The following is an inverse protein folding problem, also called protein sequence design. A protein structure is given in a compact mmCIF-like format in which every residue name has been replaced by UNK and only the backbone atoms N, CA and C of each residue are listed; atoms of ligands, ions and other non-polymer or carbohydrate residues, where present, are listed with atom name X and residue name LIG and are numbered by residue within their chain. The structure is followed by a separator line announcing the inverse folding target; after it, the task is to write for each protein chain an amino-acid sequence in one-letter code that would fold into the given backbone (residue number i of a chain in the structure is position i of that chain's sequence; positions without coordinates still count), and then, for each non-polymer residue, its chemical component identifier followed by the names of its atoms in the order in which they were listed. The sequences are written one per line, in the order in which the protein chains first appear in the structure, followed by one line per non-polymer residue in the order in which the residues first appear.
data_IF_032716473806
#
_entry.id   IF_032716473806
#
_cell.length_a   1.000
_cell.length_b   1.000
_cell.length_c   1.000
_cell.angle_alpha   90.00
_cell.angle_beta   90.00
_cell.angle_gamma   90.00
#
_symmetry.space_group_name_H-M   'P 1'
#
loop_
_entity.id
_entity.type
_entity.pdbx_description
1 polymer ?
#
# COMPACT_ATOMS: atom_id res chain seq x y z
N UNK A 1 6.70 -4.76 3.54
CA UNK A 1 5.37 -4.84 2.98
C UNK A 1 4.14 -4.62 4.08
N UNK A 2 2.99 -4.31 3.64
CA UNK A 2 1.68 -4.58 4.76
C UNK A 2 0.79 -5.33 4.74
N UNK A 3 0.57 -5.96 6.31
CA UNK A 3 -0.36 -7.19 6.08
C UNK A 3 -1.43 -6.96 5.45
N UNK A 4 -1.55 -8.46 4.58
CA UNK A 4 -3.21 -8.04 4.01
C UNK A 4 -2.91 -7.63 2.22
N UNK A 5 -1.82 -7.15 1.99
CA UNK A 5 -1.51 -7.04 0.88
C UNK A 5 -1.46 -8.31 0.07
N UNK A 6 -1.86 -7.97 -1.29
CA UNK A 6 -1.38 -8.75 -2.73
C UNK A 6 -0.65 -8.52 -3.10
N UNK A 7 0.20 -9.56 -3.32
CA UNK A 7 1.43 -9.55 -4.09
C UNK A 7 1.07 -10.48 -5.53
N UNK A 8 1.29 -9.50 -6.28
CA UNK A 8 1.13 -10.26 -7.60
C UNK A 8 2.32 -10.76 -8.74
N UNK A 9 3.22 -11.55 -8.96
CA UNK A 9 4.56 -11.58 -9.22
C UNK A 9 3.88 -12.40 -10.71
N UNK A 10 4.45 -11.53 -12.02
CA UNK A 10 4.11 -11.94 -13.58
C UNK A 10 5.54 -12.11 -13.87
N UNK A 11 5.71 -13.37 -14.36
CA UNK A 11 6.94 -13.54 -15.31
C UNK A 11 7.23 -13.73 -17.01
N UNK A 12 7.48 -12.80 -17.34
CA UNK A 12 7.40 -13.11 -19.06
C UNK A 12 8.43 -13.25 -19.72
N UNK A 13 9.05 -14.31 -20.21
CA UNK A 13 10.23 -14.64 -21.08
C UNK A 13 10.34 -13.88 -22.40
N UNK A 14 11.66 -13.42 -22.98
CA UNK A 14 11.90 -13.10 -24.21
C UNK A 14 12.17 -13.90 -25.34
N UNK A 15 12.37 -14.80 -25.32
CA UNK A 15 12.44 -16.16 -26.67
C UNK A 15 12.04 -17.14 -26.43
N UNK A 16 11.52 -18.03 -27.29
CA UNK A 16 11.46 -19.46 -27.47
C UNK A 16 12.07 -20.62 -26.56
N UNK A 17 13.90 -20.05 -26.88
CA UNK A 17 14.46 -20.75 -26.29
C UNK A 17 14.51 -20.59 -25.08
N UNK A 18 14.03 -19.67 -24.08
CA UNK A 18 14.22 -19.26 -23.04
C UNK A 18 12.78 -20.55 -22.66
N UNK A 19 11.76 -21.45 -22.90
CA UNK A 19 10.71 -22.36 -22.43
C UNK A 19 11.32 -23.35 -22.28
N UNK A 20 12.35 -23.92 -22.44
CA UNK A 20 13.28 -25.13 -21.96
C UNK A 20 13.66 -25.00 -20.91
N UNK A 21 14.28 -23.97 -20.27
CA UNK A 21 14.56 -23.91 -18.97
C UNK A 21 13.45 -23.67 -18.04
N UNK A 22 13.44 -23.99 -16.80
CA UNK A 22 12.35 -24.08 -15.65
C UNK A 22 12.88 -23.11 -14.83
N UNK A 23 12.09 -22.05 -14.50
CA UNK A 23 12.49 -20.80 -13.59
C UNK A 23 11.24 -20.96 -12.64
N UNK A 24 11.78 -20.92 -10.94
CA UNK A 24 11.18 -21.47 -9.92
C UNK A 24 11.06 -19.56 -9.55
N UNK A 25 10.00 -19.36 -9.10
CA UNK A 25 10.04 -18.16 -8.22
C UNK A 25 9.13 -18.69 -6.86
N UNK A 26 9.79 -18.03 -5.93
CA UNK A 26 9.35 -18.37 -4.49
C UNK A 26 9.48 -17.12 -3.62
N UNK A 27 8.31 -16.63 -3.30
CA UNK A 27 7.93 -15.83 -1.86
C UNK A 27 8.58 -16.28 -0.76
N UNK A 28 9.37 -15.39 0.08
CA UNK A 28 9.53 -15.74 1.14
C UNK A 28 9.35 -14.76 2.87
N UNK A 29 9.08 -14.46 3.77
CA UNK A 29 8.89 -14.12 4.90
C UNK A 29 9.82 -13.49 5.42
N UNK A 30 10.58 -12.57 5.86
CA UNK A 30 12.05 -12.74 6.62
C UNK A 30 11.61 -12.43 8.37
N UNK A 31 11.82 -13.48 8.83
CA UNK A 31 11.22 -13.39 10.71
C UNK A 31 12.35 -13.27 11.14
N UNK A 32 12.89 -12.54 12.06
CA UNK A 32 14.00 -11.65 13.02
C UNK A 32 13.94 -13.03 13.92
N UNK A 33 14.75 -14.05 14.30
CA UNK A 33 14.43 -14.80 15.73
C UNK A 33 16.01 -14.99 16.35
N UNK A 34 15.95 -13.92 17.11
CA UNK A 34 16.83 -13.91 18.30
C UNK A 34 18.14 -12.93 17.94
N UNK A 35 18.16 -12.35 16.38
CA UNK A 35 19.39 -11.55 16.04
C UNK A 35 19.45 -12.35 14.81
N UNK A 36 18.86 -13.51 13.85
CA UNK A 36 19.05 -14.54 12.74
C UNK A 36 18.18 -13.86 11.75
N UNK A 37 17.83 -13.77 10.75
CA UNK A 37 17.02 -13.54 9.34
C UNK A 37 16.92 -14.93 9.22
N UNK A 38 15.68 -15.46 9.96
CA UNK A 38 15.02 -16.75 8.97
C UNK A 38 14.19 -16.69 7.69
N UNK A 39 14.36 -17.31 6.48
CA UNK A 39 13.68 -17.44 5.57
C UNK A 39 12.14 -18.51 6.01
N UNK A 40 10.97 -17.82 6.34
CA UNK A 40 9.61 -18.76 6.13
C UNK A 40 9.02 -18.23 4.56
N UNK A 41 8.85 -19.66 4.11
CA UNK A 41 8.03 -19.79 2.38
C UNK A 41 6.87 -19.60 2.85
N UNK A 42 6.44 -18.61 2.01
CA UNK A 42 5.06 -18.48 1.44
C UNK A 42 4.10 -19.13 0.72
N UNK A 43 5.16 -18.97 -0.46
CA UNK A 43 4.32 -19.30 -1.45
C UNK A 43 5.37 -19.76 -2.98
N UNK A 44 5.28 -20.30 -4.18
CA UNK A 44 6.10 -20.38 -5.14
C UNK A 44 5.19 -20.89 -6.62
N UNK A 45 5.86 -20.06 -7.33
CA UNK A 45 5.54 -20.49 -8.72
C UNK A 45 5.55 -21.75 -9.13
N UNK A 46 5.03 -22.46 -9.99
CA UNK A 46 4.92 -23.80 -10.47
C UNK A 46 5.59 -22.93 -12.19
N UNK A 47 7.11 -24.18 -12.56
CA UNK A 47 7.60 -23.56 -13.83
C UNK A 47 6.87 -23.26 -15.17
N UNK A 48 5.75 -24.09 -15.14
CA UNK A 48 4.47 -23.65 -15.99
C UNK A 48 3.89 -22.55 -16.31
N UNK A 49 3.68 -22.32 -14.99
CA UNK A 49 2.71 -20.92 -14.76
C UNK A 49 3.64 -19.23 -14.96
N UNK A 50 2.23 -18.35 -15.78
CA UNK A 50 3.13 -17.01 -15.94
C UNK A 50 2.87 -16.10 -14.69
N UNK A 51 2.00 -16.43 -13.36
CA UNK A 51 1.99 -15.54 -12.82
C UNK A 51 2.06 -16.56 -11.23
N UNK A 52 2.14 -15.51 -10.25
CA UNK A 52 1.79 -15.82 -8.47
C UNK A 52 0.65 -14.73 -7.59
N UNK A 53 -0.04 -14.94 -7.33
CA UNK A 53 -0.67 -14.18 -6.33
C UNK A 53 -0.57 -14.66 -4.95
N UNK A 54 -0.02 -14.25 -4.08
CA UNK A 54 -0.53 -14.96 -2.70
C UNK A 54 -1.15 -13.26 -1.46
N UNK A 55 -0.94 -13.73 -0.90
CA UNK A 55 -1.64 -12.96 0.71
C UNK A 55 -0.18 -12.61 1.46
N UNK A 56 -0.21 -11.58 1.63
CA UNK A 56 1.43 -11.80 3.01
C UNK A 56 0.66 -11.50 4.59
N UNK A 57 0.87 -12.62 5.45
CA UNK A 57 0.18 -12.43 6.63
C UNK A 57 0.37 -11.49 7.40
N UNK A 58 1.89 -10.67 7.16
CA UNK A 58 2.26 -9.51 8.26
C UNK A 58 2.85 -8.48 7.83
N UNK A 59 3.15 -7.21 8.59
CA UNK A 59 4.13 -6.53 7.52
C UNK A 59 5.18 -7.28 8.07
N UNK A 60 6.22 -6.47 6.64
CA UNK A 60 7.85 -7.09 6.91
C UNK A 60 8.18 -7.31 5.96
N UNK A 61 9.89 -7.29 6.00
CA UNK A 61 10.38 -7.65 5.19
C UNK A 61 9.98 -8.65 4.52
N UNK A 62 9.82 -9.09 3.25
CA UNK A 62 10.06 -10.35 2.08
C UNK A 62 10.83 -10.34 0.99
N UNK A 63 11.48 -11.52 0.87
CA UNK A 63 12.41 -11.99 -0.43
C UNK A 63 11.74 -12.67 -1.50
N UNK A 64 12.12 -12.43 -2.75
CA UNK A 64 11.61 -12.72 -4.07
C UNK A 64 12.55 -13.63 -4.73
N UNK A 65 12.88 -14.71 -4.62
CA UNK A 65 14.10 -15.63 -5.12
C UNK A 65 13.46 -16.18 -6.45
N UNK A 66 14.59 -16.21 -7.32
CA UNK A 66 14.03 -16.43 -8.60
C UNK A 66 15.75 -17.57 -8.82
N UNK A 67 15.01 -18.76 -9.61
CA UNK A 67 15.75 -19.87 -9.89
C UNK A 67 16.04 -20.71 -11.19
N UNK A 68 16.72 -21.02 -11.58
CA UNK A 68 16.28 -22.06 -12.86
C UNK A 68 17.22 -22.95 -12.78
N UNK A 69 16.47 -24.07 -12.78
CA UNK A 69 16.72 -25.66 -12.73
C UNK A 69 18.20 -26.29 -13.27
N UNK A 70 18.77 -25.40 -14.73
CA UNK A 70 20.44 -25.62 -15.15
C UNK A 70 20.53 -24.44 -15.89
N UNK A 71 21.88 -25.20 -16.18
CA UNK A 71 23.02 -23.54 -16.77
C UNK A 71 21.99 -23.32 -18.12
N UNK A 72 20.68 -22.84 -18.46
CA UNK A 72 20.46 -22.00 -19.69
C UNK A 72 20.67 -20.79 -19.01
N UNK A 73 21.12 -20.06 -20.43
CA UNK A 73 21.04 -18.27 -20.55
C UNK A 73 19.81 -18.14 -20.78
N UNK A 74 19.16 -17.16 -20.87
CA UNK A 74 17.73 -16.65 -20.43
C UNK A 74 17.15 -15.47 -19.95
N UNK A 75 16.68 -14.85 -21.04
CA UNK A 75 16.19 -13.07 -20.35
C UNK A 75 14.96 -13.27 -19.87
N UNK A 76 14.47 -12.89 -19.07
CA UNK A 76 13.58 -12.79 -18.33
C UNK A 76 13.22 -11.37 -17.76
N UNK A 77 11.74 -11.11 -17.76
CA UNK A 77 11.40 -9.91 -16.84
C UNK A 77 10.43 -10.39 -15.91
N UNK A 78 10.71 -9.63 -14.68
CA UNK A 78 10.29 -9.97 -13.40
C UNK A 78 9.52 -8.58 -13.13
N UNK A 79 7.42 -8.75 -13.20
CA UNK A 79 7.25 -7.55 -12.63
C UNK A 79 6.72 -8.39 -11.53
N UNK A 80 6.58 -7.39 -10.26
CA UNK A 80 6.04 -7.71 -9.44
C UNK A 80 5.06 -6.33 -8.90
N UNK A 81 3.49 -6.99 -8.63
CA UNK A 81 2.45 -5.89 -8.02
C UNK A 81 1.55 -6.04 -7.02
N UNK A 82 1.95 -5.02 -5.86
CA UNK A 82 1.50 -5.04 -4.76
C UNK A 82 -0.15 -4.44 -5.24
N UNK A 83 -1.20 -5.09 -4.87
CA UNK A 83 -2.38 -4.46 -4.91
C UNK A 83 -2.91 -3.30 -3.97
N UNK A 84 -3.84 -2.34 -4.64
CA UNK A 84 -4.23 -1.55 -3.87
C UNK A 84 -4.88 -2.62 -2.26
N UNK A 85 -5.12 -1.89 -1.33
CA UNK A 85 -5.99 -3.07 -0.20
C UNK A 85 -6.84 -1.78 0.40
N UNK A 86 -7.19 -0.59 0.09
CA UNK A 86 -8.40 0.46 0.45
C UNK A 86 -8.88 0.68 -1.00
N UNK A 87 -10.12 0.93 -0.77
CA UNK A 87 -10.66 2.05 -1.48
C UNK A 87 -10.57 3.10 -1.54
N UNK A 88 -10.18 4.18 -2.64
CA UNK A 88 -10.02 5.69 -2.84
C UNK A 88 -11.00 6.11 -1.82
N UNK A 89 -10.33 7.11 -0.81
CA UNK A 89 -11.14 7.34 -0.12
C UNK A 89 -11.95 8.82 -0.28
N UNK A 90 -12.46 9.41 -1.65
CA UNK A 90 -12.53 10.44 -2.00
C UNK A 90 -13.75 9.50 -3.59
N UNK A 91 -14.52 10.18 -3.63
CA UNK A 91 -15.48 9.87 -4.64
C UNK A 91 -15.03 10.20 -6.24
N UNK A 92 -14.86 9.09 -7.05
CA UNK A 92 -14.33 9.91 -8.16
C UNK A 92 -12.72 10.23 -8.38
N UNK A 93 -12.31 10.58 -7.02
CA UNK A 93 -10.98 10.40 -6.99
C UNK A 93 -9.92 9.28 -7.84
N UNK A 94 -8.76 9.97 -8.01
CA UNK A 94 -7.93 8.82 -8.71
C UNK A 94 -6.21 9.10 -7.73
N UNK A 95 -5.59 8.16 -7.98
CA UNK A 95 -3.66 8.75 -7.94
C UNK A 95 -3.46 10.26 -8.38
N UNK A 96 -4.00 10.31 -9.23
CA UNK A 96 -3.44 12.03 -10.01
C UNK A 96 -3.95 13.01 -9.33
N UNK A 97 -4.92 12.82 -8.22
CA UNK A 97 -5.60 13.87 -7.10
C UNK A 97 -4.41 13.58 -5.96
N UNK A 98 -3.44 13.03 -5.75
CA UNK A 98 -2.45 13.59 -4.87
C UNK A 98 -1.56 13.76 -5.07
N UNK A 99 -1.51 14.99 -4.51
CA UNK A 99 -0.13 15.71 -4.83
C UNK A 99 0.77 16.68 -3.56
N UNK A 100 0.25 15.89 -2.21
CA UNK A 100 1.49 15.36 -0.96
C UNK A 100 1.25 14.41 -0.44
N UNK A 101 2.78 13.67 -0.30
CA UNK A 101 3.14 12.66 -0.14
C UNK A 101 3.52 12.46 1.26
N UNK A 102 3.59 11.19 1.83
CA UNK A 102 3.69 10.92 3.28
C UNK A 102 5.10 11.05 3.52
N UNK A 103 5.57 11.68 4.44
CA UNK A 103 7.06 12.13 4.78
C UNK A 103 7.52 13.64 3.97
N UNK A 104 6.22 13.85 3.47
CA UNK A 104 7.21 15.73 3.12
C UNK A 104 7.26 16.72 4.11
N UNK A 105 8.24 17.28 4.00
CA UNK A 105 8.71 18.29 4.87
C UNK A 105 7.27 19.60 5.14
N UNK A 106 7.18 20.12 6.56
CA UNK A 106 6.34 20.60 6.45
C UNK A 106 6.98 22.00 7.07
N UNK A 107 6.54 23.45 6.74
CA UNK A 107 7.35 24.68 7.28
C UNK A 107 7.63 25.11 8.88
N UNK A 108 6.46 24.08 9.69
CA UNK A 108 6.69 24.08 10.77
C UNK A 108 7.99 23.20 11.55
N UNK A 109 8.78 22.32 10.43
CA UNK A 109 9.62 21.03 11.00
C UNK A 109 9.31 19.69 11.25
N UNK A 110 7.67 19.63 11.27
CA UNK A 110 7.13 18.64 11.26
C UNK A 110 7.08 17.34 9.43
N UNK A 111 7.01 16.49 9.55
CA UNK A 111 7.11 15.69 8.77
C UNK A 111 5.56 15.23 7.98
N UNK A 112 5.05 15.34 6.69
CA UNK A 112 3.09 15.00 6.61
C UNK A 112 3.02 13.19 7.16
N UNK A 113 2.05 12.96 7.93
CA UNK A 113 1.98 12.08 8.38
C UNK A 113 0.89 11.16 7.43
N UNK A 114 0.25 11.70 6.31
CA UNK A 114 -0.33 11.30 4.90
C UNK A 114 -0.28 11.50 4.10
N UNK A 115 -1.54 11.64 3.39
CA UNK A 115 -1.30 11.80 2.14
C UNK A 115 -2.46 13.13 1.84
N UNK A 116 -2.13 14.18 1.03
CA UNK A 116 -3.79 14.99 0.99
C UNK A 116 -3.95 15.17 -1.03
N UNK A 117 -5.09 14.99 -0.73
CA UNK A 117 -5.67 14.74 -2.36
C UNK A 117 -6.70 15.36 -2.20
N UNK A 118 -6.00 16.62 -3.77
CA UNK A 118 -6.60 17.45 -3.96
C UNK A 118 -8.12 17.82 -5.32
N UNK A 119 -9.14 17.73 -4.52
CA UNK A 119 -10.63 17.94 -4.87
C UNK A 119 -11.66 18.76 -4.87
N UNK A 120 -12.52 18.87 -5.74
CA UNK A 120 -13.56 20.09 -5.48
C UNK A 120 -14.30 19.62 -4.13
N UNK A 121 -14.22 21.15 -3.67
CA UNK A 121 -15.14 20.94 -2.45
C UNK A 121 -15.93 20.79 -2.17
N UNK A 122 -16.51 20.12 -1.15
CA UNK A 122 -17.30 19.44 -0.98
C UNK A 122 -18.11 18.05 -1.42
N UNK A 123 -17.16 17.72 -2.35
CA UNK A 123 -16.65 16.31 -2.57
C UNK A 123 -17.04 15.06 -1.79
N UNK A 124 -18.20 14.22 -1.82
CA UNK A 124 -18.31 13.31 -0.74
C UNK A 124 -16.37 12.43 -0.38
N UNK A 125 -16.50 12.11 0.77
CA UNK A 125 -15.49 11.67 1.70
C UNK A 125 -16.13 10.36 2.09
N UNK A 126 -15.34 8.98 1.71
CA UNK A 126 -16.14 7.61 1.94
C UNK A 126 -15.26 6.87 3.10
N UNK A 127 -15.90 6.47 3.90
CA UNK A 127 -15.06 5.09 4.53
C UNK A 127 -14.37 4.24 4.25
N UNK A 128 -13.38 4.02 4.27
CA UNK A 128 -12.03 2.91 3.50
C UNK A 128 -12.27 1.70 3.92
N UNK A 129 -12.84 1.58 5.12
CA UNK A 129 -12.94 0.31 6.16
C UNK A 129 -14.42 0.05 6.58
N UNK A 130 -14.51 -1.02 7.11
CA UNK A 130 -15.54 -0.85 8.03
C UNK A 130 -15.57 -0.62 9.44
N UNK A 131 -16.07 0.10 10.70
CA UNK A 131 -15.21 0.58 11.91
C UNK A 131 -16.47 1.64 12.75
N UNK A 132 -15.70 2.43 13.66
CA UNK A 132 -16.75 3.33 14.12
C UNK A 132 -15.89 4.49 14.23
N UNK A 133 -17.25 5.87 13.71
CA UNK A 133 -16.69 6.97 13.28
C UNK A 133 -16.39 7.58 14.87
N UNK A 134 -15.48 8.44 14.49
CA UNK A 134 -15.10 9.66 15.58
C UNK A 134 -15.06 11.06 15.07
N UNK A 135 -16.34 11.76 15.12
CA UNK A 135 -15.70 13.09 14.47
C UNK A 135 -15.20 13.83 15.44
N UNK A 136 -13.96 14.68 14.98
CA UNK A 136 -13.21 15.51 16.01
C UNK A 136 -13.26 16.96 15.40
N UNK A 137 -12.80 17.98 16.66
CA UNK A 137 -12.88 19.84 15.60
C UNK A 137 -10.88 19.70 16.51
N UNK A 138 -10.25 19.79 15.69
CA UNK A 138 -9.20 20.32 16.32
C UNK A 138 -8.55 21.30 15.39
N UNK A 139 -7.44 22.16 15.85
CA UNK A 139 -6.44 23.14 15.19
C UNK A 139 -5.68 23.08 14.31
N UNK A 140 -5.10 21.98 13.95
CA UNK A 140 -4.59 21.43 12.63
C UNK A 140 -5.07 21.17 11.72
N UNK A 141 -6.53 19.29 11.96
CA UNK A 141 -6.83 19.26 10.74
C UNK A 141 -8.46 19.98 10.81
N UNK A 142 -8.85 20.91 11.62
CA UNK A 142 -10.01 21.48 11.45
C UNK A 142 -11.34 20.57 11.65
N UNK A 143 -12.17 20.01 10.68
CA UNK A 143 -13.16 19.47 11.27
C UNK A 143 -12.68 18.30 10.69
N UNK A 144 -12.51 17.08 11.52
CA UNK A 144 -12.12 15.68 11.22
C UNK A 144 -12.79 14.51 12.16
N UNK A 145 -12.81 13.29 10.93
CA UNK A 145 -13.14 12.17 11.42
C UNK A 145 -12.37 10.96 11.97
N UNK A 146 -11.89 10.39 12.65
CA UNK A 146 -11.51 9.13 13.00
C UNK A 146 -11.87 7.90 12.52
N UNK A 147 -11.59 7.13 11.79
CA UNK A 147 -12.57 5.28 11.46
C UNK A 147 -11.48 4.90 12.24
N UNK A 148 -11.82 4.38 13.45
CA UNK A 148 -11.23 3.29 14.06
C UNK A 148 -11.57 1.87 14.07
N UNK A 149 -10.60 0.54 13.97
CA UNK A 149 -11.13 -0.08 13.36
C UNK A 149 -10.14 -1.11 14.46
N UNK A 150 -10.19 -2.39 14.12
CA UNK A 150 -8.74 -3.06 15.38
C UNK A 150 -7.87 -3.16 14.79
N UNK A 151 -6.94 -2.53 15.74
CA UNK A 151 -5.29 -2.30 15.74
C UNK A 151 -4.92 -1.22 14.22
N UNK A 152 -6.21 -0.71 13.49
CA UNK A 152 -6.21 0.49 12.40
C UNK A 152 -6.46 1.62 12.81
N UNK A 153 -6.31 2.66 12.71
CA UNK A 153 -7.18 4.16 12.45
C UNK A 153 -7.10 4.85 11.39
N UNK A 154 -7.95 5.47 10.64
CA UNK A 154 -8.20 6.18 9.58
C UNK A 154 -8.16 7.70 9.60
N UNK A 155 -7.37 8.39 9.54
CA UNK A 155 -7.56 10.04 9.77
C UNK A 155 -7.96 10.82 8.37
N UNK A 156 -9.31 11.39 8.48
CA UNK A 156 -9.71 12.09 7.40
C UNK A 156 -9.80 13.78 8.39
N UNK A 157 -9.20 14.94 7.40
CA UNK A 157 -8.70 16.17 7.95
C UNK A 157 -9.22 16.83 6.67
N UNK A 158 -9.40 18.28 7.36
CA UNK A 158 -9.79 19.16 6.44
C UNK A 158 -11.34 19.47 5.99
N UNK A 159 -12.55 18.96 6.53
CA UNK A 159 -13.44 18.64 6.04
C UNK A 159 -14.30 19.95 5.80
N UNK A 160 -14.81 20.24 5.02
CA UNK A 160 -15.72 21.29 5.18
C UNK A 160 -17.07 21.24 6.07
N UNK A 161 -18.04 19.64 6.21
CA UNK A 161 -18.35 19.19 7.35
C UNK A 161 -18.50 17.86 7.22
N UNK A 162 -19.11 17.33 8.72
CA UNK A 162 -18.76 15.63 9.31
C UNK A 162 -20.05 15.68 8.69
N UNK A 163 -20.40 14.16 8.48
CA UNK A 163 -21.61 13.06 7.39
C UNK A 163 -22.42 12.22 8.84
N UNK A 164 -21.69 11.90 9.62
CA UNK A 164 -21.54 10.85 10.61
C UNK A 164 -21.68 11.31 12.35
N UNK A 165 -21.92 10.77 13.60
CA UNK A 165 -22.37 10.98 14.59
C UNK A 165 -21.04 10.24 14.81
N UNK A 166 -20.54 10.74 16.69
CA UNK A 166 -19.63 9.94 17.53
C UNK A 166 -19.89 8.60 17.57
N UNK A 167 -19.03 7.65 17.57
CA UNK A 167 -19.22 5.88 18.04
C UNK A 167 -20.79 5.47 17.19
N UNK A 168 -20.47 6.23 15.33
CA UNK A 168 -21.66 5.60 14.46
C UNK A 168 -20.40 5.01 13.97
N UNK A 169 -21.16 3.25 13.49
CA UNK A 169 -20.48 2.55 13.11
C UNK A 169 -21.10 2.11 11.70
N UNK A 170 -20.04 2.37 10.84
CA UNK A 170 -19.84 2.84 9.17
C UNK A 170 -19.47 1.39 8.45
N UNK A 171 -19.69 1.25 7.08
CA UNK A 171 -19.60 0.06 6.02
C UNK A 171 -18.21 0.98 5.46
N UNK A 172 -17.98 -0.03 4.64
CA UNK A 172 -16.76 0.76 3.64
C UNK A 172 -17.90 1.36 2.17
N UNK A 173 -16.96 2.44 1.66
CA UNK A 173 -18.15 3.23 1.09
C UNK A 173 -19.38 4.30 1.62
N UNK A 174 -19.49 4.18 3.38
CA UNK A 174 -20.38 5.36 3.76
C UNK A 174 -19.99 6.51 3.83
N UNK A 175 -20.91 7.74 3.44
CA UNK A 175 -20.21 9.13 3.68
C UNK A 175 -19.80 9.40 4.96
N UNK A 176 -18.37 9.69 5.58
CA UNK A 176 -17.80 10.11 6.59
C UNK A 176 -17.78 11.88 6.65
N UNK A 177 -18.43 12.46 5.49
CA UNK A 177 -17.94 13.95 5.50
C UNK A 177 -18.07 14.71 3.94
N UNK A 178 -17.59 15.56 3.85
CA UNK A 178 -17.09 16.55 3.13
C UNK A 178 -16.21 17.01 2.82
N UNK A 179 -15.32 17.48 1.69
CA UNK A 179 -13.84 17.71 1.54
C UNK A 179 -14.26 19.18 1.64
N UNK A 180 -13.31 19.95 2.34
CA UNK A 180 -12.88 21.26 2.62
C UNK A 180 -11.58 21.71 2.86
N UNK A 181 -11.15 22.79 3.47
CA UNK A 181 -9.89 23.58 3.62
C UNK A 181 -10.05 24.01 5.11
N UNK A 182 -10.45 23.10 6.20
CA UNK A 182 -10.85 23.65 7.04
C UNK A 182 -9.33 23.63 8.15
N UNK A 183 -9.29 24.16 9.39
CA UNK A 183 -7.89 23.76 10.37
C UNK A 183 -7.29 24.64 9.44
N UNK A 184 -5.59 24.10 9.53
CA UNK A 184 -4.69 24.95 9.29
C UNK A 184 -4.38 24.93 7.87
N UNK A 185 -5.54 24.43 6.72
CA UNK A 185 -5.77 24.63 5.40
C UNK A 185 -6.22 25.54 4.79
N UNK A 186 -6.69 26.27 5.72
CA UNK A 186 -7.58 27.79 5.24
C UNK A 186 -7.43 28.50 4.33
N UNK A 187 -5.82 28.68 4.03
CA UNK A 187 -5.31 29.19 2.71
C UNK A 187 -4.96 28.50 1.95
N UNK A 188 -4.93 27.15 1.63
CA UNK A 188 -4.53 26.59 0.48
C UNK A 188 -6.25 25.49 -0.02
N UNK A 189 -5.66 25.18 -1.56
CA UNK A 189 -6.83 25.06 -1.93
C UNK A 189 -7.61 23.74 -1.85
N UNK A 190 -8.67 23.49 -1.74
CA UNK A 190 -9.70 22.23 -0.60
C UNK A 190 -8.78 21.06 -0.94
N UNK A 191 -9.05 19.85 -0.15
CA UNK A 191 -8.23 18.66 -0.13
C UNK A 191 -8.62 17.92 1.25
N UNK A 192 -8.78 16.80 0.70
CA UNK A 192 -8.44 15.70 2.02
C UNK A 192 -7.38 15.91 2.68
N UNK A 193 -6.95 15.56 3.42
CA UNK A 193 -5.74 14.78 4.29
C UNK A 193 -5.72 13.54 4.60
N UNK A 194 -5.37 12.65 4.17
CA UNK A 194 -5.96 11.01 4.47
C UNK A 194 -4.36 10.10 5.35
N UNK A 195 -4.70 10.08 6.46
CA UNK A 195 -3.90 9.39 7.27
C UNK A 195 -4.01 8.01 7.62
N UNK A 196 -3.39 7.11 7.66
CA UNK A 196 -3.73 5.80 8.44
C UNK A 196 -2.22 5.45 9.87
N UNK A 197 -2.75 4.78 10.41
CA UNK A 197 -2.04 4.91 12.13
C UNK A 197 -2.31 3.21 12.12
N UNK A 198 -1.04 3.08 12.95
CA UNK A 198 -1.03 1.60 13.33
C UNK A 198 -1.11 1.73 14.66
N UNK A 199 -2.25 1.04 15.48
CA UNK A 199 -1.90 0.85 17.18
C UNK A 199 -2.31 2.09 17.43
N UNK A 200 -3.15 3.08 16.81
CA UNK A 200 -3.21 4.31 17.10
C UNK A 200 -2.41 5.38 17.43
N UNK A 201 -1.31 4.91 17.14
CA UNK A 201 0.22 5.47 17.67
C UNK A 201 1.32 6.14 16.22
N UNK A 202 1.51 5.03 15.59
CA UNK A 202 2.30 5.27 14.94
C UNK A 202 1.80 5.03 12.74
N UNK A 203 2.01 6.71 12.33
CA UNK A 203 2.08 6.95 11.49
C UNK A 203 2.44 5.81 10.14
N UNK A 204 1.75 5.49 8.94
CA UNK A 204 2.37 4.81 7.87
C UNK A 204 1.64 5.43 6.61
N UNK A 205 2.50 5.33 5.77
CA UNK A 205 2.67 5.81 4.53
C UNK A 205 1.01 5.24 3.65
N UNK A 206 -0.17 5.78 3.14
CA UNK A 206 -1.01 5.61 2.78
C UNK A 206 -1.22 5.14 1.55
N UNK A 207 -0.62 5.90 0.50
CA UNK A 207 -0.37 5.69 -0.84
C UNK A 207 -0.09 4.05 -1.43
N UNK A 208 0.68 3.25 -1.37
CA UNK A 208 0.58 1.81 -1.24
C UNK A 208 -0.46 1.29 -0.78
N UNK A 209 -1.04 1.41 0.10
CA UNK A 209 -2.47 0.75 0.06
C UNK A 209 -3.87 1.14 -0.58
N UNK A 210 -3.56 2.70 -1.09
CA UNK A 210 -4.40 3.33 -2.46
C UNK A 210 -4.74 2.79 -3.47
N UNK A 211 -3.32 3.15 -4.28
CA UNK A 211 -2.96 2.73 -5.51
C UNK A 211 -1.97 1.72 -5.67
N UNK A 212 -1.36 0.98 -4.81
CA UNK A 212 -0.39 -0.42 -4.92
C UNK A 212 1.08 0.06 -5.50
N UNK A 213 1.25 -0.78 -5.63
CA UNK A 213 2.90 -0.15 -6.06
C UNK A 213 3.45 -1.29 -7.50
N UNK A 214 4.16 -0.96 -8.17
CA UNK A 214 4.29 -1.74 -9.26
C UNK A 214 6.27 -1.81 -8.80
N UNK A 215 6.94 -2.78 -9.36
CA UNK A 215 7.99 -2.90 -9.22
C UNK A 215 8.04 -3.71 -10.67
N UNK A 216 9.18 -3.49 -11.42
CA UNK A 216 9.44 -3.85 -12.80
C UNK A 216 11.27 -4.22 -12.68
N UNK A 217 12.07 -5.53 -13.02
CA UNK A 217 13.10 -5.82 -13.34
C UNK A 217 13.32 -6.14 -13.95
N UNK A 218 14.18 -6.06 -14.81
CA UNK A 218 15.20 -6.45 -16.08
C UNK A 218 15.98 -7.03 -15.49
N UNK A 219 16.63 -8.45 -15.54
CA UNK A 219 17.75 -9.48 -15.25
C UNK A 219 17.99 -9.81 -16.70
N UNK A 220 19.51 -9.93 -17.11
CA UNK A 220 19.72 -10.62 -17.45
C UNK A 220 20.51 -11.58 -16.61
N UNK A 221 20.47 -12.76 -15.55
CA UNK A 221 20.70 -13.84 -14.97
C UNK A 221 21.62 -15.14 -15.95
N UNK A 222 22.90 -15.04 -16.14
CA UNK A 222 23.70 -15.59 -16.02
C UNK A 222 23.91 -16.47 -14.36
N UNK A 223 23.18 -17.51 -14.74
CA UNK A 223 23.05 -18.19 -13.62
C UNK A 223 24.10 -19.31 -13.79
N UNK A 224 25.03 -18.94 -13.15
CA UNK A 224 26.21 -19.82 -12.97
C UNK A 224 25.67 -20.88 -11.60
N UNK A 225 25.93 -22.88 -12.41
CA UNK A 225 25.81 -23.69 -12.13
C UNK A 225 26.48 -23.30 -10.99
N UNK A 226 26.61 -23.57 -9.90
CA UNK A 226 27.30 -24.44 -8.39
C UNK A 226 27.22 -25.48 -9.04
N UNK A 227 28.18 -26.19 -9.69
CA UNK A 227 29.01 -27.14 -9.48
C UNK A 227 29.53 -27.74 -8.16
N UNK A 228 28.61 -27.99 -7.05
CA UNK A 228 29.06 -28.39 -5.98
C UNK A 228 29.68 -29.99 -6.00
N UNK A 229 31.00 -29.86 -5.94
CA UNK A 229 31.36 -31.08 -5.37
C UNK A 229 31.43 -31.80 -3.94
#
# INVERSE_FOLDING_TARGET
MTRGAVIEIKLARDSAEAESTRIYVEVFRVVDVLGEALHERLSGLRPSAASLRTRLPSDGTYHVLVQSDGGGTGHYRLTLELAATLPFPVVGAREDAIRSLFGASRDDGRRHQGVDIFVQRLTPVLAVAAGYAMPRQDPLGGNTVWLNTPGTSYYYAHLDRVAVRDQQRVKVGDVLGYVGNTGNARNVPSHLHFGVYRWGRTAIDPLPLLVGQRFTGDSAATLAADAGG
#
